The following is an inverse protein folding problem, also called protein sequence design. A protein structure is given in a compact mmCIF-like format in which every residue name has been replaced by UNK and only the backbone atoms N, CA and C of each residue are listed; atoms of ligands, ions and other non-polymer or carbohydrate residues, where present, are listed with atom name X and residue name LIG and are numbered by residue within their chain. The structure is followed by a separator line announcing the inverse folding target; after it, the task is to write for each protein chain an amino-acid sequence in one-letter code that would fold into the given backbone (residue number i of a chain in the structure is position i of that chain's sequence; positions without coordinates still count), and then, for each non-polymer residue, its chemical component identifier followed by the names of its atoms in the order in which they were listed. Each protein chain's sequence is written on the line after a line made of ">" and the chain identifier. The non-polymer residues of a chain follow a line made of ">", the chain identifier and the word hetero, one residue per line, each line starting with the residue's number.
data_IF_814096276398
#
_entry.id   IF_814096276398
#
_cell.length_a   1.000
_cell.length_b   1.000
_cell.length_c   1.000
_cell.angle_alpha   90.00
_cell.angle_beta   90.00
_cell.angle_gamma   90.00
#
_symmetry.space_group_name_H-M   'P 1'
#
loop_
_entity.id
_entity.type
_entity.pdbx_description
1 polymer ?
#
# COMPACT_ATOMS: atom_id res chain seq x y z
N UNK A 1 4.31 -75.71 -53.43
CA UNK A 1 3.16 -75.13 -52.20
C UNK A 1 5.15 -74.19 -51.85
N UNK A 2 5.55 -73.40 -51.84
CA UNK A 2 5.26 -71.90 -51.50
C UNK A 2 6.01 -72.14 -50.07
N UNK A 3 6.18 -71.55 -49.56
CA UNK A 3 7.93 -70.21 -49.47
C UNK A 3 8.15 -69.76 -48.54
N UNK A 4 9.72 -69.15 -48.80
CA UNK A 4 10.54 -69.05 -48.10
C UNK A 4 10.19 -68.52 -46.79
N UNK A 5 10.28 -68.46 -45.49
CA UNK A 5 10.40 -67.93 -44.55
C UNK A 5 11.52 -66.51 -44.18
N UNK A 6 11.38 -65.96 -44.83
CA UNK A 6 12.11 -64.27 -45.06
C UNK A 6 12.33 -63.84 -43.47
N UNK A 7 12.88 -63.84 -42.65
CA UNK A 7 13.82 -63.44 -41.75
C UNK A 7 13.66 -61.79 -41.39
N UNK A 8 12.52 -61.52 -40.60
CA UNK A 8 12.09 -60.17 -40.42
C UNK A 8 12.94 -59.94 -38.84
N UNK A 9 14.65 -59.43 -39.53
CA UNK A 9 15.08 -58.84 -38.38
C UNK A 9 14.32 -57.40 -37.81
N UNK A 10 13.89 -57.86 -36.47
CA UNK A 10 13.53 -56.74 -35.59
C UNK A 10 13.98 -55.98 -35.21
N UNK A 11 13.89 -54.62 -35.92
CA UNK A 11 14.97 -53.44 -35.62
C UNK A 11 14.64 -52.99 -34.71
N UNK A 12 15.46 -52.88 -33.53
CA UNK A 12 15.53 -52.09 -32.18
C UNK A 12 14.80 -51.09 -32.51
N UNK A 13 13.63 -50.30 -31.83
CA UNK A 13 13.08 -48.84 -31.22
C UNK A 13 14.49 -48.00 -31.82
N UNK A 14 14.08 -46.59 -32.75
CA UNK A 14 14.73 -46.05 -32.81
C UNK A 14 14.13 -45.10 -31.34
N UNK A 15 15.64 -44.85 -30.66
CA UNK A 15 15.28 -44.10 -29.28
C UNK A 15 14.80 -42.34 -29.09
N UNK A 16 14.07 -41.11 -28.66
CA UNK A 16 14.22 -40.01 -28.92
C UNK A 16 15.37 -39.67 -28.94
N UNK A 17 16.70 -39.98 -28.36
CA UNK A 17 18.06 -39.02 -28.74
C UNK A 17 18.25 -39.11 -29.65
N UNK A 18 18.44 -40.46 -30.33
CA UNK A 18 18.96 -40.75 -31.66
C UNK A 18 18.11 -39.92 -32.70
N UNK A 19 16.83 -39.88 -32.82
CA UNK A 19 15.80 -39.16 -33.71
C UNK A 19 16.14 -37.65 -33.48
N UNK A 20 16.85 -37.32 -31.61
CA UNK A 20 16.92 -35.43 -31.96
C UNK A 20 18.19 -35.93 -32.45
N UNK A 21 19.28 -36.31 -32.27
CA UNK A 21 20.24 -36.10 -32.97
C UNK A 21 20.14 -35.65 -34.37
N UNK A 22 19.57 -37.16 -34.92
CA UNK A 22 19.11 -36.35 -36.50
C UNK A 22 18.87 -35.06 -36.74
N UNK A 23 17.30 -34.59 -36.10
CA UNK A 23 17.54 -33.26 -36.14
C UNK A 23 18.75 -32.27 -36.43
N UNK A 24 19.46 -32.61 -34.97
CA UNK A 24 20.80 -31.47 -34.77
C UNK A 24 21.49 -31.45 -36.02
N UNK A 25 22.18 -32.70 -36.46
CA UNK A 25 23.01 -32.98 -37.70
C UNK A 25 21.68 -31.98 -38.78
N UNK A 26 20.99 -32.29 -38.88
CA UNK A 26 19.90 -30.84 -40.05
C UNK A 26 20.02 -29.62 -39.84
N UNK A 27 19.61 -29.39 -38.70
CA UNK A 27 19.83 -27.91 -38.28
C UNK A 27 20.99 -27.30 -38.34
N UNK A 28 22.58 -28.38 -38.17
CA UNK A 28 24.05 -27.55 -38.37
C UNK A 28 24.20 -27.47 -39.95
N UNK A 29 23.88 -28.47 -40.56
CA UNK A 29 23.58 -28.42 -42.10
C UNK A 29 23.22 -27.19 -42.68
N UNK A 30 21.67 -27.29 -42.37
CA UNK A 30 20.94 -25.77 -42.68
C UNK A 30 21.75 -24.48 -42.88
N UNK A 31 22.50 -24.42 -41.02
CA UNK A 31 22.81 -23.43 -40.45
C UNK A 31 24.22 -22.92 -40.99
N UNK A 32 25.37 -24.44 -41.68
CA UNK A 32 26.22 -23.83 -42.23
C UNK A 32 26.30 -23.36 -43.68
N UNK A 33 24.85 -23.39 -44.31
CA UNK A 33 24.14 -22.94 -45.95
C UNK A 33 23.83 -21.55 -45.62
N UNK A 34 22.73 -21.63 -45.11
CA UNK A 34 21.58 -20.77 -44.85
C UNK A 34 21.75 -19.93 -43.48
N UNK A 35 22.35 -19.93 -42.81
CA UNK A 35 22.17 -19.07 -40.94
C UNK A 35 22.00 -18.17 -41.05
N UNK A 36 22.35 -17.06 -41.85
CA UNK A 36 22.03 -15.45 -41.80
C UNK A 36 20.53 -15.86 -41.80
N UNK A 37 19.92 -16.29 -42.74
CA UNK A 37 18.58 -16.29 -43.12
C UNK A 37 17.64 -17.29 -41.87
N UNK A 38 18.15 -18.10 -41.46
CA UNK A 38 17.38 -18.92 -40.20
C UNK A 38 16.63 -18.33 -39.03
N UNK A 39 15.76 -18.14 -38.92
CA UNK A 39 15.41 -17.56 -37.16
C UNK A 39 15.12 -18.83 -36.06
N UNK A 40 14.66 -19.84 -36.88
CA UNK A 40 14.84 -20.95 -35.92
C UNK A 40 13.87 -22.02 -37.09
N UNK A 41 14.94 -23.28 -36.39
CA UNK A 41 14.54 -25.00 -36.63
C UNK A 41 13.84 -24.92 -35.31
N UNK A 42 12.37 -26.09 -35.75
CA UNK A 42 11.78 -26.53 -34.58
C UNK A 42 11.43 -28.21 -34.89
N UNK A 43 11.53 -29.06 -34.14
CA UNK A 43 11.29 -30.15 -34.52
C UNK A 43 9.53 -30.30 -33.67
N UNK A 44 8.52 -30.91 -34.32
CA UNK A 44 6.95 -30.78 -33.84
C UNK A 44 6.85 -32.42 -33.87
N UNK A 45 5.76 -32.32 -34.11
CA UNK A 45 4.97 -34.04 -34.46
C UNK A 45 4.96 -35.05 -33.25
N UNK A 46 4.48 -35.83 -33.82
CA UNK A 46 4.51 -37.46 -32.51
C UNK A 46 5.85 -37.48 -31.49
N UNK A 47 7.13 -37.00 -32.34
CA UNK A 47 8.67 -36.96 -31.30
C UNK A 47 8.54 -35.73 -30.26
N UNK A 48 8.50 -34.55 -30.62
CA UNK A 48 7.84 -33.39 -30.03
C UNK A 48 6.78 -33.94 -28.76
N UNK A 49 5.88 -34.32 -29.41
CA UNK A 49 4.87 -35.33 -28.05
C UNK A 49 5.05 -36.57 -27.08
N UNK A 50 6.63 -37.12 -27.46
CA UNK A 50 6.85 -38.70 -26.97
C UNK A 50 6.00 -39.55 -27.28
N UNK A 51 5.29 -39.65 -28.81
CA UNK A 51 3.73 -40.43 -28.76
C UNK A 51 4.26 -41.09 -29.98
N UNK A 52 5.91 -40.58 -30.28
CA UNK A 52 6.42 -41.27 -31.99
C UNK A 52 6.41 -43.26 -31.73
N UNK A 53 5.92 -44.25 -32.74
CA UNK A 53 6.03 -45.11 -33.12
C UNK A 53 7.47 -45.40 -33.88
N UNK A 54 7.79 -46.39 -34.14
CA UNK A 54 9.51 -46.76 -34.53
C UNK A 54 9.01 -46.20 -36.08
N UNK A 55 7.88 -46.78 -36.73
CA UNK A 55 7.48 -46.08 -38.33
C UNK A 55 7.50 -44.23 -38.14
N UNK A 56 7.28 -43.95 -37.27
CA UNK A 56 6.62 -42.67 -36.91
C UNK A 56 8.38 -41.21 -37.65
N UNK A 57 7.30 -40.33 -38.87
CA UNK A 57 8.22 -39.36 -38.94
C UNK A 57 8.93 -38.39 -38.10
N UNK A 58 9.89 -37.83 -38.36
CA UNK A 58 10.32 -36.55 -37.70
C UNK A 58 10.22 -35.43 -38.44
N UNK A 59 8.96 -34.84 -38.13
CA UNK A 59 8.69 -33.49 -38.81
C UNK A 59 9.33 -32.41 -37.77
N UNK A 60 9.55 -31.62 -39.15
CA UNK A 60 10.80 -30.31 -38.56
C UNK A 60 10.15 -29.39 -39.65
N UNK A 61 10.30 -27.76 -39.03
CA UNK A 61 9.86 -26.89 -39.76
C UNK A 61 10.92 -25.47 -39.95
N UNK A 62 11.10 -24.92 -40.26
CA UNK A 62 12.33 -23.57 -40.31
C UNK A 62 11.38 -22.24 -40.49
N UNK A 63 11.62 -21.26 -39.83
CA UNK A 63 11.50 -20.18 -40.26
C UNK A 63 12.61 -19.10 -40.34
N UNK A 64 12.46 -18.41 -41.92
CA UNK A 64 13.14 -17.25 -42.81
C UNK A 64 12.98 -16.51 -42.25
N UNK A 65 14.48 -15.17 -42.31
CA UNK A 65 14.12 -13.99 -41.91
C UNK A 65 13.92 -12.97 -43.57
N UNK A 66 12.67 -12.85 -43.93
CA UNK A 66 12.38 -11.83 -44.84
C UNK A 66 12.03 -9.98 -44.06
N UNK A 67 12.55 -10.06 -43.27
CA UNK A 67 12.53 -8.64 -42.76
C UNK A 67 14.02 -8.17 -42.70
N UNK A 68 15.38 -9.23 -42.63
CA UNK A 68 16.10 -8.54 -42.45
C UNK A 68 16.91 -8.56 -44.13
N UNK A 69 16.30 -9.45 -44.82
CA UNK A 69 16.77 -9.70 -46.38
C UNK A 69 15.40 -9.58 -47.42
N UNK A 70 15.83 -9.55 -48.54
CA UNK A 70 14.56 -9.95 -49.35
C UNK A 70 14.92 -11.28 -49.74
N UNK A 71 13.56 -11.89 -49.22
CA UNK A 71 13.43 -13.08 -49.92
C UNK A 71 12.85 -13.34 -51.57
N UNK A 72 12.99 -13.38 -52.23
CA UNK A 72 12.07 -13.56 -53.78
C UNK A 72 11.90 -15.38 -53.75
N UNK A 73 10.44 -15.78 -54.68
CA UNK A 73 9.83 -16.62 -54.30
C UNK A 73 10.77 -17.76 -55.02
N UNK A 74 11.68 -17.90 -55.80
CA UNK A 74 12.95 -18.13 -56.30
C UNK A 74 13.90 -18.67 -55.32
N UNK A 75 14.68 -17.75 -54.33
CA UNK A 75 14.97 -18.27 -53.39
C UNK A 75 14.72 -18.92 -52.41
N UNK A 76 13.25 -18.29 -51.86
CA UNK A 76 12.59 -19.51 -50.80
C UNK A 76 12.50 -20.80 -51.67
N UNK A 77 11.70 -21.10 -52.47
CA UNK A 77 11.37 -22.43 -53.27
C UNK A 77 13.31 -23.37 -53.44
N UNK A 78 14.12 -22.33 -54.07
CA UNK A 78 15.43 -23.00 -53.27
C UNK A 78 16.20 -23.31 -51.97
N UNK A 79 15.57 -22.49 -51.33
CA UNK A 79 15.78 -22.76 -50.34
C UNK A 79 15.17 -24.26 -49.74
N UNK A 80 13.69 -24.28 -49.70
CA UNK A 80 13.01 -25.21 -49.32
C UNK A 80 12.94 -26.58 -50.05
N UNK A 81 13.48 -26.52 -51.21
CA UNK A 81 14.66 -27.66 -51.77
C UNK A 81 15.12 -27.97 -51.62
N UNK A 82 16.60 -27.56 -50.97
CA UNK A 82 18.12 -27.60 -50.25
C UNK A 82 17.35 -28.34 -49.06
N UNK A 83 16.19 -27.76 -48.31
CA UNK A 83 16.52 -28.37 -46.82
C UNK A 83 15.65 -29.95 -47.46
N UNK A 84 15.01 -30.07 -47.82
CA UNK A 84 14.57 -31.68 -48.32
C UNK A 84 15.36 -32.59 -48.25
N UNK A 85 16.79 -31.59 -49.43
CA UNK A 85 17.60 -32.64 -49.88
C UNK A 85 18.85 -33.13 -48.76
N UNK A 86 18.97 -32.04 -47.53
CA UNK A 86 19.69 -32.10 -46.91
C UNK A 86 18.82 -33.13 -45.65
N UNK A 87 17.75 -32.98 -45.46
CA UNK A 87 16.66 -33.72 -44.70
C UNK A 87 17.13 -35.59 -45.25
N UNK A 88 17.02 -35.84 -46.78
CA UNK A 88 16.66 -37.10 -47.37
C UNK A 88 18.06 -37.69 -47.15
N UNK A 89 19.53 -36.91 -47.00
CA UNK A 89 20.81 -37.16 -46.88
C UNK A 89 20.79 -37.81 -45.49
N UNK A 90 20.43 -37.08 -44.18
CA UNK A 90 20.61 -37.40 -43.25
C UNK A 90 19.63 -38.97 -42.77
N UNK A 91 18.39 -38.65 -42.94
CA UNK A 91 17.57 -40.01 -42.17
C UNK A 91 16.21 -39.75 -43.25
N UNK A 92 15.88 -40.85 -44.01
CA UNK A 92 14.33 -41.39 -44.49
C UNK A 92 13.15 -40.96 -43.77
N UNK A 93 13.36 -40.61 -42.37
CA UNK A 93 12.16 -40.30 -41.39
C UNK A 93 12.33 -38.61 -41.22
N UNK A 94 13.10 -38.38 -41.97
CA UNK A 94 13.43 -36.68 -41.53
C UNK A 94 12.14 -36.08 -42.55
N UNK A 95 10.87 -35.61 -42.25
CA UNK A 95 10.04 -34.87 -42.86
C UNK A 95 9.92 -33.19 -42.74
N UNK A 96 10.43 -32.29 -44.00
CA UNK A 96 10.65 -31.03 -43.49
C UNK A 96 9.25 -30.46 -44.18
N UNK A 97 8.83 -29.73 -42.98
CA UNK A 97 7.12 -28.76 -43.52
C UNK A 97 7.57 -27.50 -44.10
N UNK A 98 7.31 -27.25 -45.66
CA UNK A 98 7.42 -26.32 -46.50
C UNK A 98 8.59 -24.74 -45.48
N UNK A 99 9.16 -23.91 -45.38
CA UNK A 99 9.70 -22.94 -44.48
C UNK A 99 8.81 -21.73 -44.69
N UNK A 100 8.50 -21.21 -43.45
CA UNK A 100 7.94 -20.13 -43.28
C UNK A 100 8.70 -19.20 -43.35
N UNK A 101 8.37 -17.72 -44.32
CA UNK A 101 8.95 -16.63 -43.53
C UNK A 101 8.00 -15.64 -42.71
N UNK A 102 9.27 -15.10 -41.53
CA UNK A 102 8.70 -14.79 -40.40
C UNK A 102 7.88 -13.99 -40.15
N UNK A 103 7.61 -13.01 -41.48
CA UNK A 103 6.28 -12.47 -41.42
C UNK A 103 5.02 -13.00 -41.58
N UNK A 104 5.16 -14.01 -42.42
CA UNK A 104 3.93 -15.12 -42.73
C UNK A 104 3.69 -16.00 -41.32
N UNK A 105 4.76 -16.29 -40.75
CA UNK A 105 5.28 -16.90 -39.10
C UNK A 105 3.76 -16.12 -38.56
N UNK A 106 4.20 -15.13 -38.26
CA UNK A 106 3.25 -14.07 -37.31
C UNK A 106 2.12 -13.66 -37.94
N UNK A 107 1.81 -13.55 -39.47
CA UNK A 107 0.67 -13.23 -39.29
C UNK A 107 -0.28 -14.64 -39.25
N UNK A 108 0.35 -15.54 -39.14
CA UNK A 108 -0.91 -16.84 -38.75
C UNK A 108 -0.48 -16.33 -37.18
N UNK A 109 0.29 -16.75 -36.44
CA UNK A 109 0.29 -16.60 -34.90
C UNK A 109 -0.44 -15.69 -34.47
N UNK A 110 -0.37 -14.20 -35.12
CA UNK A 110 -1.62 -13.28 -34.61
C UNK A 110 -2.79 -13.82 -34.98
N UNK A 111 -3.49 -14.72 -35.52
CA UNK A 111 -4.76 -14.93 -35.72
C UNK A 111 -4.99 -16.22 -35.48
N UNK A 112 -4.08 -16.90 -34.47
CA UNK A 112 -4.13 -17.83 -33.80
C UNK A 112 -4.59 -19.62 -35.28
N UNK A 113 -3.84 -19.07 -36.05
CA UNK A 113 -4.07 -20.27 -37.59
C UNK A 113 -3.57 -21.37 -36.61
N UNK A 114 -4.63 -22.30 -37.19
CA UNK A 114 -4.91 -24.05 -36.16
C UNK A 114 -3.37 -24.83 -36.29
N UNK A 115 -2.51 -24.74 -37.58
CA UNK A 115 -1.36 -24.89 -37.81
C UNK A 115 -0.28 -25.07 -36.89
N UNK A 116 -0.45 -22.69 -36.80
CA UNK A 116 0.61 -22.39 -36.41
C UNK A 116 1.14 -22.54 -35.19
N UNK A 117 -0.57 -22.47 -34.02
CA UNK A 117 -0.71 -22.26 -32.48
C UNK A 117 -0.68 -24.12 -32.78
N UNK A 118 -0.52 -25.34 -33.01
CA UNK A 118 -0.04 -26.64 -32.69
C UNK A 118 1.46 -26.32 -32.82
N UNK A 119 2.26 -25.84 -33.45
CA UNK A 119 3.59 -25.83 -33.92
C UNK A 119 4.36 -24.84 -32.72
N UNK A 120 3.89 -23.64 -32.09
CA UNK A 120 3.90 -22.68 -31.41
C UNK A 120 3.81 -23.53 -29.63
N UNK A 121 2.79 -24.44 -29.60
CA UNK A 121 2.59 -25.55 -28.44
C UNK A 121 2.92 -26.40 -28.26
N UNK A 122 3.53 -27.40 -29.35
CA UNK A 122 4.06 -28.63 -29.43
C UNK A 122 5.73 -28.82 -29.85
N UNK A 123 5.78 -28.21 -30.22
CA UNK A 123 7.31 -27.62 -30.93
C UNK A 123 8.85 -27.31 -29.99
N UNK A 124 9.74 -28.19 -30.65
CA UNK A 124 10.78 -28.27 -29.37
C UNK A 124 12.10 -27.26 -30.25
N UNK A 125 12.25 -26.05 -30.00
CA UNK A 125 13.45 -25.48 -30.86
C UNK A 125 14.54 -26.23 -30.52
N UNK A 126 14.81 -26.35 -31.95
CA UNK A 126 16.52 -26.85 -32.06
C UNK A 126 17.31 -26.15 -32.20
N UNK A 127 17.05 -24.84 -33.22
CA UNK A 127 17.62 -24.08 -33.31
C UNK A 127 16.80 -22.41 -33.15
N UNK A 128 16.88 -21.35 -32.05
CA UNK A 128 16.43 -20.44 -32.22
C UNK A 128 16.63 -19.27 -31.77
N UNK A 129 16.47 -17.76 -32.29
CA UNK A 129 17.71 -16.77 -32.10
C UNK A 129 16.95 -15.99 -31.67
N UNK A 130 15.77 -16.72 -30.52
CA UNK A 130 15.27 -15.62 -29.35
C UNK A 130 14.08 -15.27 -30.16
N UNK A 131 13.26 -16.17 -30.91
CA UNK A 131 12.33 -15.81 -31.93
C UNK A 131 11.02 -16.54 -31.25
N UNK A 132 11.40 -17.80 -31.13
CA UNK A 132 10.08 -19.12 -30.76
C UNK A 132 10.15 -19.19 -29.39
N UNK A 133 10.86 -19.46 -28.58
CA UNK A 133 11.00 -19.59 -27.36
C UNK A 133 10.12 -18.17 -26.32
N UNK A 134 9.98 -17.38 -26.91
CA UNK A 134 9.23 -16.28 -26.58
C UNK A 134 7.99 -16.55 -26.16
N UNK A 135 7.36 -16.59 -27.91
CA UNK A 135 6.20 -16.76 -28.48
C UNK A 135 5.48 -18.01 -27.82
N UNK A 136 6.31 -19.03 -27.55
CA UNK A 136 5.93 -19.89 -26.55
C UNK A 136 5.28 -19.86 -25.51
N UNK A 137 6.28 -19.14 -24.77
CA UNK A 137 6.30 -18.48 -23.47
C UNK A 137 4.90 -17.74 -23.10
N UNK A 138 4.12 -16.92 -24.31
CA UNK A 138 2.90 -16.13 -24.56
C UNK A 138 2.39 -17.01 -24.65
N UNK A 139 2.09 -18.29 -25.31
CA UNK A 139 1.00 -19.24 -25.35
C UNK A 139 0.51 -19.55 -23.69
N UNK A 140 2.22 -20.56 -23.20
CA UNK A 140 1.85 -20.94 -22.15
C UNK A 140 1.26 -19.68 -20.91
N UNK A 141 1.48 -18.78 -21.07
CA UNK A 141 0.84 -18.10 -20.28
C UNK A 141 -0.32 -17.44 -20.26
N UNK A 142 -1.13 -17.50 -21.52
CA UNK A 142 -2.31 -17.62 -21.85
C UNK A 142 -2.20 -16.14 -22.52
N UNK A 143 -1.44 -15.54 -23.29
CA UNK A 143 -1.41 -14.18 -23.63
C UNK A 143 -1.89 -14.23 -25.15
N UNK A 144 -2.00 -15.23 -25.71
CA UNK A 144 -2.25 -15.58 -26.93
C UNK A 144 -3.72 -15.44 -27.28
N UNK A 145 -4.57 -14.75 -27.79
CA UNK A 145 -6.11 -14.43 -27.40
C UNK A 145 -7.09 -15.88 -28.18
N UNK A 146 -7.86 -16.31 -27.74
CA UNK A 146 -8.65 -17.00 -28.74
C UNK A 146 -8.15 -18.80 -28.11
N UNK A 147 -7.11 -18.60 -27.14
CA UNK A 147 -6.56 -20.18 -27.22
C UNK A 147 -7.29 -20.81 -25.87
N UNK A 148 -6.44 -22.14 -25.71
CA UNK A 148 -7.51 -22.88 -24.70
C UNK A 148 -6.51 -22.26 -22.92
N UNK A 149 -5.57 -22.12 -23.45
CA UNK A 149 -4.78 -21.29 -22.63
C UNK A 149 -4.63 -20.19 -21.97
N UNK A 150 -5.48 -19.50 -22.83
CA UNK A 150 -6.01 -17.85 -22.06
C UNK A 150 -7.58 -18.05 -21.55
N UNK A 151 -8.30 -19.24 -22.02
CA UNK A 151 -9.14 -19.45 -21.43
C UNK A 151 -9.18 -19.82 -20.07
N UNK A 152 -8.09 -20.94 -19.77
CA UNK A 152 -8.01 -21.26 -18.44
C UNK A 152 -7.33 -20.30 -17.59
N UNK A 153 -6.64 -19.53 -18.14
CA UNK A 153 -5.57 -18.07 -17.57
C UNK A 153 -6.67 -17.04 -16.86
N UNK A 154 -7.37 -16.48 -18.01
CA UNK A 154 -9.56 -15.89 -17.74
C UNK A 154 -9.69 -16.65 -16.19
N UNK A 155 -10.08 -17.81 -16.41
CA UNK A 155 -11.48 -18.49 -15.67
C UNK A 155 -10.51 -18.88 -14.10
N UNK A 156 -9.13 -19.17 -13.82
CA UNK A 156 -8.31 -19.26 -12.74
C UNK A 156 -8.29 -17.71 -12.18
N UNK A 157 -8.29 -16.82 -12.84
CA UNK A 157 -8.10 -15.72 -12.18
C UNK A 157 -9.98 -14.96 -11.47
N UNK A 158 -10.44 -15.53 -11.97
CA UNK A 158 -12.28 -15.75 -11.82
C UNK A 158 -12.27 -15.69 -9.83
N UNK A 159 -11.94 -16.91 -9.41
CA UNK A 159 -11.65 -16.97 -8.20
C UNK A 159 -11.22 -16.14 -7.29
N UNK A 160 -9.91 -15.92 -7.58
CA UNK A 160 -8.76 -15.31 -7.08
C UNK A 160 -9.25 -13.49 -6.61
N UNK A 161 -10.00 -13.29 -7.57
CA UNK A 161 -10.80 -11.89 -7.53
C UNK A 161 -12.00 -12.08 -6.82
N UNK A 162 -13.17 -13.18 -6.73
CA UNK A 162 -13.98 -13.24 -5.73
C UNK A 162 -13.13 -13.26 -4.05
N UNK A 163 -12.64 -13.96 -4.18
CA UNK A 163 -11.75 -13.86 -2.66
C UNK A 163 -11.41 -13.00 -2.32
N UNK A 164 -10.55 -11.94 -3.26
CA UNK A 164 -9.89 -10.39 -2.85
C UNK A 164 -11.19 -9.71 -2.42
N UNK A 165 -12.49 -9.30 -3.42
CA UNK A 165 -13.42 -9.24 -2.57
C UNK A 165 -13.58 -9.18 -1.37
N UNK A 166 -13.69 -10.29 -0.82
CA UNK A 166 -14.25 -11.29 0.31
C UNK A 166 -13.18 -10.65 1.21
N UNK A 167 -12.30 -11.01 1.04
CA UNK A 167 -11.06 -10.29 2.14
C UNK A 167 -11.23 -8.61 2.38
N UNK A 168 -11.64 -8.19 1.25
CA UNK A 168 -11.45 -6.82 1.50
C UNK A 168 -12.41 -6.15 2.46
N UNK A 169 -13.87 -6.73 2.39
CA UNK A 169 -14.83 -6.87 3.46
C UNK A 169 -14.00 -7.41 4.87
N UNK A 170 -13.20 -8.13 5.03
CA UNK A 170 -12.92 -8.32 6.41
C UNK A 170 -11.33 -7.33 6.87
N UNK A 171 -10.63 -7.01 5.60
CA UNK A 171 -9.65 -5.73 6.09
C UNK A 171 -10.70 -4.15 6.85
N UNK A 172 -11.50 -4.03 5.83
CA UNK A 172 -12.05 -2.57 6.68
C UNK A 172 -12.89 -3.00 7.45
N UNK A 173 -12.85 -3.95 8.29
CA UNK A 173 -13.42 -4.33 9.53
C UNK A 173 -12.25 -4.14 10.60
N UNK A 174 -10.98 -4.98 10.39
CA UNK A 174 -10.21 -5.45 11.21
C UNK A 174 -8.68 -4.94 11.11
N UNK A 175 -8.36 -3.56 9.76
CA UNK A 175 -7.37 -2.78 9.97
C UNK A 175 -8.22 -1.55 9.94
N UNK A 176 -9.00 -1.13 9.18
CA UNK A 176 -9.83 0.06 8.67
C UNK A 176 -10.64 0.99 10.19
N UNK A 177 -11.65 0.10 10.12
CA UNK A 177 -12.30 0.85 10.91
C UNK A 177 -11.99 0.55 12.59
N UNK A 178 -11.20 -0.76 12.84
CA UNK A 178 -10.84 -1.08 14.37
C UNK A 178 -9.97 0.15 14.36
N UNK A 179 -9.15 -0.07 13.82
CA UNK A 179 -7.97 0.97 13.78
C UNK A 179 -8.06 2.58 13.84
N UNK A 180 -9.32 3.38 13.33
CA UNK A 180 -9.95 4.36 13.41
C UNK A 180 -10.52 4.86 14.83
N UNK A 181 -11.48 3.75 15.25
CA UNK A 181 -11.59 3.71 16.41
C UNK A 181 -10.69 3.75 17.55
N UNK A 182 -9.49 2.68 17.45
CA UNK A 182 -8.65 2.31 18.53
C UNK A 182 -7.89 3.51 18.64
N UNK A 183 -7.52 4.69 17.72
CA UNK A 183 -6.55 4.94 17.70
C UNK A 183 -7.10 6.43 18.12
N UNK A 184 -8.38 7.07 17.74
CA UNK A 184 -8.74 8.04 18.38
C UNK A 184 -8.94 8.46 19.64
N UNK A 185 -9.68 6.76 20.47
CA UNK A 185 -9.44 6.68 21.39
C UNK A 185 -8.72 6.99 22.69
N UNK A 186 -7.45 6.14 21.94
CA UNK A 186 -6.01 6.50 22.47
C UNK A 186 -5.79 7.96 22.55
N UNK A 187 -5.81 8.58 21.40
CA UNK A 187 -5.44 9.99 21.16
C UNK A 187 -6.57 11.13 22.36
N UNK A 188 -7.33 10.64 22.96
CA UNK A 188 -8.62 11.21 23.78
C UNK A 188 -7.81 11.03 25.45
N UNK A 189 -7.53 9.72 25.51
CA UNK A 189 -6.59 9.43 26.78
C UNK A 189 -5.26 9.90 26.74
N UNK A 190 -4.82 9.99 25.70
CA UNK A 190 -3.16 10.43 25.54
C UNK A 190 -3.09 11.98 26.41
N UNK A 191 -4.34 12.87 25.46
CA UNK A 191 -4.15 13.92 26.17
C UNK A 191 -4.59 14.49 27.37
N UNK A 192 -5.66 13.44 28.31
CA UNK A 192 -5.66 14.07 29.33
C UNK A 192 -4.61 13.14 30.27
N UNK A 193 -3.17 12.92 29.56
CA UNK A 193 -1.75 12.72 30.20
C UNK A 193 -2.05 10.92 31.06
N UNK A 194 -2.81 9.91 30.12
CA UNK A 194 -2.69 8.60 30.41
C UNK A 194 -1.61 7.90 29.13
N UNK A 195 -1.38 7.06 29.53
CA UNK A 195 -0.87 5.78 28.64
C UNK A 195 -1.77 5.46 27.70
N UNK A 196 -1.49 5.22 26.14
CA UNK A 196 -2.44 4.79 25.08
C UNK A 196 -2.74 3.51 25.67
N UNK A 197 -3.69 2.78 25.82
CA UNK A 197 -4.05 1.43 26.33
C UNK A 197 -3.41 0.62 25.16
N UNK A 198 -3.58 -0.33 25.31
CA UNK A 198 -2.87 -1.73 24.40
C UNK A 198 -4.80 -2.61 24.34
N UNK A 199 -4.83 -3.08 22.92
CA UNK A 199 -6.09 -3.20 22.52
C UNK A 199 -7.26 -4.35 23.43
N UNK A 200 -6.18 -4.65 24.48
CA UNK A 200 -6.79 -6.14 25.44
C UNK A 200 -7.40 -4.62 26.54
N UNK A 201 -6.98 -3.28 26.79
CA UNK A 201 -7.30 -2.87 27.68
C UNK A 201 -8.34 -1.95 27.48
N UNK A 202 -8.02 -1.37 26.04
CA UNK A 202 -8.45 -0.35 24.92
C UNK A 202 -10.37 0.03 25.88
N UNK A 203 -10.89 -1.06 25.99
CA UNK A 203 -12.55 -1.05 26.26
C UNK A 203 -12.50 -0.59 28.07
N UNK A 204 -11.72 -0.98 28.90
CA UNK A 204 -11.78 -0.89 30.45
C UNK A 204 -11.23 0.10 30.66
N UNK A 205 -10.15 0.89 29.81
CA UNK A 205 -9.41 2.26 30.18
C UNK A 205 -10.82 3.04 29.85
N UNK A 206 -11.12 3.00 28.42
CA UNK A 206 -12.48 4.00 27.74
C UNK A 206 -13.30 4.41 28.89
N UNK A 207 -14.01 2.69 29.30
CA UNK A 207 -14.87 2.87 30.27
C UNK A 207 -14.59 3.39 31.77
N UNK A 208 -14.07 3.31 32.27
CA UNK A 208 -13.26 4.20 33.56
C UNK A 208 -12.83 5.52 33.23
N UNK A 209 -12.26 6.04 32.31
CA UNK A 209 -11.92 7.43 32.19
C UNK A 209 -12.25 8.58 31.68
N UNK A 210 -13.56 7.63 30.76
CA UNK A 210 -14.43 8.35 30.14
C UNK A 210 -16.13 8.55 30.36
N UNK A 211 -16.22 6.95 30.37
CA UNK A 211 -17.75 6.83 30.62
C UNK A 211 -17.98 7.07 31.79
N UNK A 212 -17.37 6.60 32.86
CA UNK A 212 -17.44 6.60 34.34
C UNK A 212 -17.45 8.21 35.03
N UNK A 213 -16.86 9.37 34.26
CA UNK A 213 -16.89 10.74 34.49
C UNK A 213 -18.08 11.24 34.33
N UNK A 214 -18.76 10.70 33.06
CA UNK A 214 -19.60 10.93 32.46
C UNK A 214 -19.62 11.96 30.79
N UNK A 215 -17.84 11.66 30.96
CA UNK A 215 -16.97 12.39 29.52
C UNK A 215 -18.12 11.64 27.89
N UNK A 216 -17.87 10.69 27.91
CA UNK A 216 -18.47 9.32 26.94
C UNK A 216 -19.33 8.86 27.39
N UNK A 217 -20.49 8.95 26.41
CA UNK A 217 -21.96 7.53 26.62
C UNK A 217 -21.35 6.26 26.42
N UNK A 218 -21.88 5.54 27.16
CA UNK A 218 -21.31 3.87 27.31
C UNK A 218 -21.89 3.01 26.05
N UNK A 219 -22.26 3.55 24.77
CA UNK A 219 -22.62 3.06 23.79
C UNK A 219 -21.65 2.76 22.92
N UNK A 220 -20.56 4.34 23.02
CA UNK A 220 -19.30 4.47 22.48
C UNK A 220 -18.53 3.19 22.82
N UNK A 221 -18.06 2.93 24.23
CA UNK A 221 -17.19 2.02 25.04
C UNK A 221 -17.61 0.59 24.49
N UNK A 222 -19.09 0.07 24.07
CA UNK A 222 -19.50 -0.74 23.48
C UNK A 222 -19.06 -1.54 22.43
N UNK A 223 -19.20 -0.04 21.22
CA UNK A 223 -18.44 -0.57 20.06
C UNK A 223 -17.38 -0.42 20.27
N UNK A 224 -16.13 0.05 21.15
CA UNK A 224 -14.85 -0.21 20.76
C UNK A 224 -14.50 -1.80 21.09
N UNK A 225 -15.18 -2.29 22.16
CA UNK A 225 -15.15 -3.74 22.73
C UNK A 225 -15.67 -4.16 21.59
N UNK A 226 -16.94 -4.23 20.68
CA UNK A 226 -17.14 -5.25 19.93
C UNK A 226 -16.23 -5.78 18.98
N UNK A 227 -15.65 -3.93 18.18
CA UNK A 227 -14.64 -4.00 17.33
C UNK A 227 -12.89 -5.08 17.70
N UNK A 228 -13.27 -4.78 18.44
CA UNK A 228 -11.83 -5.72 18.86
C UNK A 228 -12.31 -7.37 18.91
N UNK A 229 -12.87 -7.68 19.62
CA UNK A 229 -13.50 -8.74 19.51
C UNK A 229 -14.02 -9.38 17.97
N UNK A 230 -14.33 -8.48 17.08
CA UNK A 230 -14.65 -9.05 15.48
C UNK A 230 -12.77 -9.15 14.75
N UNK A 231 -12.49 -8.25 15.59
CA UNK A 231 -11.02 -7.92 14.50
C UNK A 231 -10.44 -9.70 14.94
N UNK A 232 -10.02 -9.97 16.56
CA UNK A 232 -9.61 -11.16 17.04
C UNK A 232 -9.90 -12.35 16.43
N UNK A 233 -11.29 -11.81 16.23
CA UNK A 233 -12.01 -13.55 15.62
C UNK A 233 -11.59 -13.70 13.82
N UNK A 234 -11.28 -12.37 13.03
CA UNK A 234 -10.83 -12.46 12.07
C UNK A 234 -9.43 -12.84 11.61
N UNK A 235 -8.48 -12.16 12.68
CA UNK A 235 -6.94 -12.75 12.99
C UNK A 235 -7.34 -14.06 13.34
N UNK A 236 -8.09 -15.01 13.81
CA UNK A 236 -7.79 -16.38 14.58
C UNK A 236 -8.37 -17.28 13.55
N UNK A 237 -9.31 -16.33 12.20
CA UNK A 237 -9.73 -17.15 11.09
C UNK A 237 -11.29 -17.82 12.01
N UNK A 238 -11.66 -17.51 12.59
CA UNK A 238 -13.08 -18.09 12.93
C UNK A 238 -13.87 -16.94 12.10
N UNK A 239 -13.40 -15.90 11.82
CA UNK A 239 -14.30 -15.50 10.85
C UNK A 239 -13.74 -15.10 9.39
N UNK A 240 -14.56 -15.53 8.47
CA UNK A 240 -13.94 -15.54 7.10
C UNK A 240 -14.71 -14.90 6.11
N UNK A 241 -15.71 -15.16 5.94
CA UNK A 241 -16.44 -14.27 5.39
C UNK A 241 -17.84 -12.77 6.20
N UNK A 242 -18.26 -12.08 5.50
CA UNK A 242 -19.20 -11.38 6.14
C UNK A 242 -19.92 -10.37 4.84
N UNK A 243 -21.37 -10.33 5.50
CA UNK A 243 -22.32 -9.80 4.50
C UNK A 243 -21.83 -7.65 4.40
N UNK A 244 -21.97 -7.31 3.27
CA UNK A 244 -21.52 -6.33 2.86
C UNK A 244 -22.54 -4.84 3.79
N UNK A 245 -23.37 -5.37 3.89
CA UNK A 245 -24.29 -4.28 5.27
C UNK A 245 -24.10 -4.44 6.39
N UNK A 246 -23.03 -5.75 6.77
CA UNK A 246 -22.80 -5.68 8.40
C UNK A 246 -21.31 -4.73 8.04
N UNK A 247 -20.66 -4.49 7.33
CA UNK A 247 -19.33 -3.65 7.07
C UNK A 247 -19.90 -2.46 6.57
N UNK A 248 -20.48 -2.04 6.52
CA UNK A 248 -21.64 -0.26 6.05
C UNK A 248 -22.29 -0.38 7.80
N UNK A 249 -22.32 -0.67 8.17
CA UNK A 249 -23.02 -0.50 9.78
C UNK A 249 -21.80 -0.29 10.54
N UNK A 250 -20.59 -1.12 10.31
CA UNK A 250 -19.46 -0.95 10.82
C UNK A 250 -18.70 0.72 10.95
N UNK A 251 -18.94 0.85 9.44
CA UNK A 251 -18.44 2.06 8.84
C UNK A 251 -18.78 3.32 9.76
N UNK A 252 -20.09 3.22 9.88
CA UNK A 252 -21.23 4.15 10.10
C UNK A 252 -20.78 4.68 11.51
N UNK A 253 -20.82 3.13 12.49
CA UNK A 253 -20.32 3.30 13.78
C UNK A 253 -18.67 3.94 13.95
N UNK A 254 -18.10 3.46 13.33
CA UNK A 254 -16.86 3.83 12.82
C UNK A 254 -16.92 5.31 13.00
N UNK A 255 -17.20 6.19 11.85
CA UNK A 255 -17.32 7.20 11.40
C UNK A 255 -18.31 8.04 13.22
N UNK A 256 -19.21 7.71 13.41
CA UNK A 256 -19.55 8.39 14.45
C UNK A 256 -18.90 8.60 16.11
N UNK A 257 -18.33 7.36 16.21
CA UNK A 257 -16.83 7.09 17.08
C UNK A 257 -16.15 8.12 16.76
N UNK A 258 -15.94 8.03 15.76
CA UNK A 258 -14.06 9.04 15.04
C UNK A 258 -15.10 10.66 15.86
N UNK A 259 -15.59 11.11 14.70
CA UNK A 259 -16.30 12.21 15.41
C UNK A 259 -16.67 12.37 16.93
N UNK A 260 -17.39 11.48 16.99
CA UNK A 260 -17.28 12.51 19.04
C UNK A 260 -15.97 12.23 19.74
N UNK A 261 -15.10 11.37 19.39
CA UNK A 261 -13.45 11.16 19.99
C UNK A 261 -12.82 13.00 19.16
N UNK A 262 -12.85 13.39 18.45
CA UNK A 262 -12.65 14.52 18.16
C UNK A 262 -13.43 15.72 18.62
N UNK A 263 -14.69 15.46 18.73
CA UNK A 263 -15.38 16.87 19.36
C UNK A 263 -14.93 16.45 20.52
N UNK A 264 -14.36 15.72 21.56
CA UNK A 264 -14.62 15.55 22.91
C UNK A 264 -12.81 16.04 23.00
N UNK A 265 -11.60 15.85 22.41
CA UNK A 265 -10.61 16.67 21.94
C UNK A 265 -10.78 17.58 21.98
N UNK A 266 -11.29 18.34 21.33
CA UNK A 266 -11.52 20.01 21.05
C UNK A 266 -11.96 20.20 22.02
N UNK A 267 -12.96 19.81 22.82
CA UNK A 267 -13.74 20.71 24.13
C UNK A 267 -12.72 20.42 25.10
N UNK A 268 -11.77 18.95 25.28
CA UNK A 268 -10.89 19.31 26.10
C UNK A 268 -9.81 20.06 26.32
N UNK A 269 -9.26 20.53 25.10
CA UNK A 269 -8.24 21.20 24.99
C UNK A 269 -8.99 23.20 25.01
N UNK A 270 -10.30 23.06 24.78
CA UNK A 270 -10.79 24.61 25.21
C UNK A 270 -10.56 24.57 26.81
N UNK A 271 -11.05 23.59 27.20
CA UNK A 271 -11.14 23.96 29.01
C UNK A 271 -9.74 24.01 29.60
N UNK A 272 -9.14 23.19 28.61
CA UNK A 272 -7.62 23.18 29.18
C UNK A 272 -6.85 24.65 28.95
N UNK A 273 -6.96 25.33 28.05
CA UNK A 273 -6.79 26.77 27.17
C UNK A 273 -7.50 27.61 28.63
N UNK A 274 -8.32 27.54 28.44
CA UNK A 274 -9.66 28.44 29.76
C UNK A 274 -8.90 28.26 31.16
N UNK A 275 -8.61 27.14 32.11
CA UNK A 275 -7.84 26.94 33.31
C UNK A 275 -6.48 27.50 32.87
N UNK A 276 -5.55 27.33 32.18
CA UNK A 276 -4.65 27.87 31.84
C UNK A 276 -4.24 29.67 31.72
N UNK A 277 -5.54 29.74 31.27
CA UNK A 277 -5.87 31.71 31.12
C UNK A 277 -6.68 31.82 32.52
N UNK A 278 -6.99 31.53 33.27
CA UNK A 278 -7.74 31.95 34.53
C UNK A 278 -6.50 31.74 35.58
N UNK A 279 -5.95 30.94 35.35
CA UNK A 279 -4.56 30.56 36.37
C UNK A 279 -3.75 31.86 36.31
N UNK A 280 -3.48 32.09 34.75
CA UNK A 280 -2.35 32.93 34.49
C UNK A 280 -2.47 34.79 34.98
N UNK A 281 -4.39 34.70 34.68
CA UNK A 281 -4.91 35.90 35.40
C UNK A 281 -4.66 36.11 36.66
N UNK A 282 -5.37 34.88 37.40
CA UNK A 282 -5.24 34.91 38.55
C UNK A 282 -4.05 35.03 39.81
N UNK A 283 -2.98 34.50 38.87
CA UNK A 283 -0.84 34.61 39.17
C UNK A 283 -0.92 35.98 38.80
N UNK A 284 -1.04 36.75 37.98
CA UNK A 284 -0.68 38.07 38.04
C UNK A 284 -1.47 39.21 38.75
N UNK A 285 -2.65 38.80 38.58
CA UNK A 285 -3.62 39.65 40.09
C UNK A 285 -2.64 39.63 41.08
N UNK A 286 -2.93 38.58 41.67
CA UNK A 286 -2.02 38.12 42.95
C UNK A 286 -0.58 38.35 43.19
N UNK A 287 0.08 38.68 41.81
CA UNK A 287 1.84 39.22 42.27
C UNK A 287 1.51 40.58 42.33
N UNK A 288 0.63 41.91 41.80
CA UNK A 288 0.69 43.04 41.39
C UNK A 288 0.15 43.50 43.16
N UNK A 289 -1.19 42.55 43.54
CA UNK A 289 -1.09 42.66 44.75
C UNK A 289 -0.32 42.92 46.08
N UNK A 290 0.17 41.17 46.02
CA UNK A 290 1.66 41.40 46.89
C UNK A 290 2.79 42.24 47.05
N UNK A 291 3.19 43.09 45.12
CA UNK A 291 3.88 44.09 45.43
C UNK A 291 3.40 45.60 45.68
N UNK A 292 2.15 45.59 45.56
CA UNK A 292 1.72 46.94 46.58
C UNK A 292 1.49 46.96 47.73
N UNK A 293 1.28 46.30 48.24
CA UNK A 293 1.11 45.48 49.75
C UNK A 293 2.72 45.80 50.07
N UNK A 294 3.53 45.46 49.76
CA UNK A 294 5.39 45.45 49.90
C UNK A 294 5.55 46.83 50.60
N UNK A 295 4.92 47.45 49.02
CA UNK A 295 5.37 48.93 48.76
C UNK A 295 4.16 50.05 49.89
N UNK A 296 3.54 49.24 50.46
CA UNK A 296 2.54 50.00 51.50
C UNK A 296 1.90 50.83 50.68
N UNK A 297 1.83 50.30 49.41
CA UNK A 297 0.95 51.31 48.30
C UNK A 297 -0.92 50.81 47.93
N UNK A 298 -1.63 49.69 48.85
CA UNK A 298 -2.59 49.17 48.66
C UNK A 298 -3.81 50.40 48.64
N UNK A 299 -4.66 49.93 47.38
CA UNK A 299 -5.96 50.57 47.07
C UNK A 299 -7.16 50.44 48.57
N UNK A 300 -7.72 50.94 48.54
CA UNK A 300 -8.79 50.85 49.50
C UNK A 300 -9.52 49.53 49.26
N UNK A 301 -9.82 49.89 47.44
CA UNK A 301 -10.64 48.53 46.68
C UNK A 301 -9.63 47.94 46.14
N UNK A 302 -10.69 46.88 45.88
CA UNK A 302 -9.62 45.82 44.88
C UNK A 302 -9.68 45.93 43.88
N UNK A 303 -10.80 46.33 43.18
CA UNK A 303 -11.20 47.40 41.41
C UNK A 303 -9.92 47.97 41.37
N UNK A 304 -9.70 48.71 42.06
CA UNK A 304 -8.48 49.49 41.59
C UNK A 304 -6.77 49.78 41.86
N UNK A 305 -7.20 47.99 42.45
CA UNK A 305 -5.80 47.47 42.10
C UNK A 305 -4.84 47.35 41.18
N UNK A 306 -5.81 47.31 39.78
CA UNK A 306 -4.80 47.69 38.37
C UNK A 306 -4.47 49.02 38.13
N UNK A 307 -4.97 49.93 38.16
CA UNK A 307 -4.94 51.07 37.99
C UNK A 307 -3.78 51.42 39.12
N UNK A 308 -3.57 51.13 40.44
CA UNK A 308 -2.75 51.51 41.24
C UNK A 308 -1.59 50.86 41.34
N UNK A 309 -1.18 49.71 40.38
CA UNK A 309 -0.19 48.75 39.82
C UNK A 309 0.22 49.56 39.01
N UNK A 310 -0.14 50.05 37.82
CA UNK A 310 -0.07 50.90 37.09
C UNK A 310 0.80 51.86 37.18
N UNK A 311 -0.18 53.07 38.23
CA UNK A 311 0.98 54.15 38.55
C UNK A 311 2.24 54.28 39.40
N UNK A 312 2.10 53.09 39.91
CA UNK A 312 3.41 52.68 41.22
C UNK A 312 4.20 52.25 40.42
N UNK A 313 4.42 50.78 39.87
CA UNK A 313 5.07 50.27 39.13
C UNK A 313 5.63 50.61 37.74
N UNK A 314 4.83 50.47 36.75
CA UNK A 314 5.13 51.07 35.39
C UNK A 314 5.00 52.36 35.15
N UNK A 315 4.06 53.47 35.58
CA UNK A 315 4.44 54.85 35.11
C UNK A 315 5.68 55.87 36.30
N UNK A 316 5.77 55.03 37.48
CA UNK A 316 7.10 54.89 38.34
C UNK A 316 8.11 54.34 37.81
N UNK A 317 8.20 53.55 36.90
CA UNK A 317 9.64 53.21 35.65
C UNK A 317 10.37 52.13 36.85
N UNK A 318 9.18 51.55 37.84
CA UNK A 318 10.00 50.24 38.62
C UNK A 318 10.01 48.87 37.67
N UNK A 319 9.23 48.87 36.77
CA UNK A 319 9.45 48.09 35.50
C UNK A 319 8.97 48.09 34.17
N UNK A 320 8.96 47.41 32.84
CA UNK A 320 9.19 47.60 32.00
C UNK A 320 7.69 48.16 31.18
N UNK A 321 7.39 49.70 30.68
CA UNK A 321 6.23 49.65 30.09
C UNK A 321 5.34 48.54 28.96
N UNK A 322 6.07 47.79 28.77
CA UNK A 322 5.29 46.67 28.12
C UNK A 322 4.36 45.82 28.93
N UNK A 323 4.70 45.79 30.03
CA UNK A 323 3.74 44.83 31.30
C UNK A 323 2.44 45.62 31.24
N UNK A 324 2.07 46.81 30.90
CA UNK A 324 0.69 47.15 30.13
C UNK A 324 0.33 46.43 29.19
N UNK A 325 0.60 46.48 28.32
CA UNK A 325 0.18 45.63 27.10
C UNK A 325 -0.36 44.09 27.51
N UNK A 326 0.76 43.69 28.26
CA UNK A 326 0.72 42.32 28.53
C UNK A 326 -0.79 41.75 29.52
N UNK A 327 -0.89 43.26 30.70
CA UNK A 327 -2.17 43.02 31.41
C UNK A 327 -3.62 43.32 30.62
N UNK A 328 -3.66 43.99 29.65
CA UNK A 328 -4.75 44.54 28.63
C UNK A 328 -4.96 43.43 28.03
N UNK A 329 -3.88 42.73 27.38
CA UNK A 329 -4.22 41.48 26.54
C UNK A 329 -4.87 40.25 27.46
N UNK A 330 -4.28 40.25 28.33
CA UNK A 330 -4.60 39.36 29.73
C UNK A 330 -6.29 39.23 30.07
N UNK A 331 -6.50 40.88 29.83
CA UNK A 331 -7.90 40.93 30.59
C UNK A 331 -8.98 41.03 29.61
N UNK A 332 -8.63 41.33 28.14
CA UNK A 332 -9.24 41.17 27.33
C UNK A 332 -9.78 39.36 27.06
N UNK A 333 -8.46 38.11 26.82
CA UNK A 333 -8.89 37.05 26.65
C UNK A 333 -9.70 36.72 27.88
N UNK A 334 -9.27 37.02 29.24
CA UNK A 334 -10.14 36.65 30.14
C UNK A 334 -11.45 36.90 29.79
N UNK A 335 -12.26 38.89 29.26
CA UNK A 335 -13.39 38.67 29.42
C UNK A 335 -13.95 37.74 27.75
N UNK A 336 -13.35 37.62 27.25
CA UNK A 336 -13.52 36.67 25.72
C UNK A 336 -14.30 35.32 26.25
N UNK A 337 -13.40 34.76 27.35
CA UNK A 337 -13.57 33.62 27.87
C UNK A 337 -14.62 33.49 28.79
N UNK A 338 -14.93 34.40 29.52
CA UNK A 338 -15.97 34.45 30.12
C UNK A 338 -17.23 34.96 29.45
N UNK A 339 -17.47 35.45 27.96
CA UNK A 339 -18.48 35.15 27.29
C UNK A 339 -18.46 34.08 26.13
N UNK A 340 -17.71 32.75 27.12
CA UNK A 340 -17.45 31.33 26.13
C UNK A 340 -16.99 31.90 24.88
N UNK A 341 -16.01 32.68 24.26
CA UNK A 341 -15.29 32.88 23.24
C UNK A 341 -13.81 32.46 22.85
N UNK A 342 -13.88 31.53 24.38
CA UNK A 342 -12.19 31.06 24.28
C UNK A 342 -11.71 30.09 22.98
N UNK A 343 -12.50 29.81 21.92
CA UNK A 343 -12.09 29.39 20.77
C UNK A 343 -11.23 30.31 19.69
N UNK A 344 -11.87 32.11 20.20
CA UNK A 344 -11.06 32.91 19.26
C UNK A 344 -9.90 33.46 19.80
N UNK A 345 -9.34 32.41 21.23
CA UNK A 345 -7.88 32.59 21.75
C UNK A 345 -7.20 31.27 21.06
N UNK A 346 -6.17 32.05 20.42
CA UNK A 346 -4.62 30.73 19.93
C UNK A 346 -3.82 30.36 21.10
N UNK A 347 -3.79 29.03 20.98
CA UNK A 347 -3.15 28.45 22.58
C UNK A 347 -2.01 28.98 22.44
N UNK A 348 -1.52 29.77 21.14
CA UNK A 348 0.05 30.59 21.39
C UNK A 348 0.16 31.98 22.44
N UNK A 349 -0.45 32.38 21.90
CA UNK A 349 -1.32 33.46 22.99
C UNK A 349 -1.68 33.07 24.73
N UNK A 350 -2.20 32.30 24.69
CA UNK A 350 -2.15 32.00 25.53
C UNK A 350 -1.13 31.11 26.62
N UNK A 351 -0.56 30.91 26.20
CA UNK A 351 1.08 30.29 26.63
C UNK A 351 1.88 31.23 26.58
N UNK A 352 2.14 32.23 25.37
CA UNK A 352 3.05 33.46 25.97
C UNK A 352 2.33 34.18 26.98
N UNK A 353 1.19 35.12 27.43
CA UNK A 353 0.51 35.40 28.07
C UNK A 353 1.27 34.86 29.80
N UNK A 354 1.18 33.43 29.90
CA UNK A 354 1.97 32.69 30.92
C UNK A 354 3.03 33.29 31.08
N UNK A 355 4.09 33.42 30.39
CA UNK A 355 5.53 33.27 30.12
C UNK A 355 6.11 34.92 30.41
N UNK A 356 4.88 35.76 29.86
CA UNK A 356 5.06 37.08 30.19
C UNK A 356 4.65 37.46 31.92
N UNK A 357 3.65 36.82 32.18
CA UNK A 357 3.53 37.08 33.68
C UNK A 357 4.35 35.99 34.47
N UNK A 358 5.29 35.43 34.41
CA UNK A 358 5.73 34.42 34.44
C UNK A 358 7.04 35.42 35.15
N UNK A 359 7.54 36.10 33.97
CA UNK A 359 8.67 37.18 33.89
C UNK A 359 8.33 38.51 34.74
N UNK A 360 7.09 38.69 34.56
CA UNK A 360 6.49 40.04 35.68
C UNK A 360 7.22 39.58 36.92
N UNK A 361 6.73 38.52 37.60
CA UNK A 361 6.81 38.15 38.88
C UNK A 361 8.34 38.02 39.18
N UNK A 362 8.99 37.72 38.34
CA UNK A 362 10.82 37.58 38.71
C UNK A 362 11.16 38.96 38.59
N UNK A 363 10.70 40.10 37.56
CA UNK A 363 10.78 41.52 37.45
C UNK A 363 10.22 42.41 39.02
N UNK A 364 9.24 41.96 39.30
CA UNK A 364 8.65 42.59 40.69
C UNK A 364 9.50 42.47 41.46
N UNK A 365 10.27 40.68 41.71
CA UNK A 365 10.51 40.49 43.04
C UNK A 365 12.11 41.08 42.79
N UNK A 366 12.61 41.39 42.24
CA UNK A 366 14.06 42.30 41.60
C UNK A 366 14.04 43.86 42.32
N UNK A 367 13.12 44.23 41.60
CA UNK A 367 12.68 45.39 41.99
C UNK A 367 12.41 46.17 43.16
N UNK A 368 11.20 44.76 44.49
CA UNK A 368 11.40 44.79 45.80
C UNK A 368 12.09 44.45 46.64
N UNK A 369 13.42 43.49 46.19
CA UNK A 369 14.49 43.45 46.74
C UNK A 369 15.43 44.40 46.65
N UNK A 370 15.75 44.89 45.58
CA UNK A 370 16.84 46.89 45.36
C UNK A 370 15.79 47.45 46.05
N UNK A 371 14.62 47.83 46.67
CA UNK A 371 14.17 48.99 46.83
C UNK A 371 13.97 48.24 48.86
N UNK A 372 14.97 47.33 49.34
CA UNK A 372 14.66 46.57 50.58
C UNK A 372 14.00 46.31 51.20
N UNK A 373 12.95 45.82 50.36
CA UNK A 373 11.47 45.38 51.28
C UNK A 373 11.96 43.64 51.53
N UNK A 374 12.78 43.05 52.50
CA UNK A 374 12.48 41.74 52.75
C UNK A 374 11.39 40.91 53.49
N UNK A 375 11.24 39.97 52.54
CA UNK A 375 9.60 39.22 52.57
C UNK A 375 9.59 39.12 54.64
N UNK A 376 8.20 39.84 55.12
CA UNK A 376 7.87 38.91 56.26
C UNK A 376 7.61 37.65 55.82
N UNK A 377 8.02 36.42 56.07
CA UNK A 377 7.87 35.29 56.45
C UNK A 377 6.16 35.12 56.82
#
# INVERSE_FOLDING_TARGET
>A
MEKEDENKKEEKPETKEQRLKEVEEFAKQVLEKYGKYIKCIVMMGSVAREEFKPKSDIDVFVVIDDTSFEITPELHEKIDEDLEKIAEKISDKLSVQPSYTLTEFWDYARVCHPIVYNFIKEGIPIYDTGFFAPIKKLLEMGRIPATREAIESYMEGAPKKLMRAKTVKLLMLAEDCYYAMLNTAQAVLMFMGLAPPVPSKAYDDVKKFLVEPGILEPEYAEWLKEIIEIRKKIEHKELMDVEGKFVDEWIDKAEKFVNKMFSLLNALELRKREKILERTYEVMHKAAITALKSLKKMPEKEEEVPIMFKKEFIEGKLIDPYYSEVWMKIENMKKLADEKKISEISDKDVYEMREHVRRLIHDLAKVLKEKGVEEEK
#
